data_IF_151182666365
#
_entry.id   IF_151182666365
#
_cell.length_a   1.000
_cell.length_b   1.000
_cell.length_c   1.000
_cell.angle_alpha   90.00
_cell.angle_beta   90.00
_cell.angle_gamma   90.00
#
_symmetry.space_group_name_H-M   'P 1'
#
loop_
_entity.id
_entity.type
_entity.pdbx_description
1 polymer ?
#
# COMPACT_ATOMS: atom_id res chain seq x y z
N UNK A 1 6.15 -0.10 3.86
CA UNK A 1 5.84 0.08 2.41
C UNK A 1 6.16 1.48 2.56
N UNK A 2 7.08 1.65 1.44
CA UNK A 2 7.55 3.23 0.73
C UNK A 2 7.64 2.85 -0.55
N UNK A 3 7.03 4.50 -0.97
CA UNK A 3 7.20 4.58 -2.13
C UNK A 3 7.83 6.36 -3.00
N UNK A 4 8.20 6.15 -4.36
CA UNK A 4 9.05 7.76 -4.56
C UNK A 4 8.27 7.27 -6.28
N UNK A 5 7.65 8.69 -6.41
CA UNK A 5 6.98 8.76 -8.26
C UNK A 5 8.00 9.70 -8.72
N UNK A 6 8.41 9.46 -9.80
CA UNK A 6 9.30 10.42 -10.61
C UNK A 6 8.20 11.59 -11.14
N UNK A 7 6.83 11.23 -11.35
CA UNK A 7 6.20 12.36 -11.42
C UNK A 7 4.86 12.37 -10.60
N UNK A 8 4.17 13.63 -10.26
CA UNK A 8 3.28 14.28 -9.96
C UNK A 8 2.15 13.24 -10.30
N UNK A 9 1.36 12.40 -9.33
CA UNK A 9 -0.08 12.08 -10.00
C UNK A 9 -0.61 11.35 -8.65
N UNK A 10 -2.09 11.08 -9.50
CA UNK A 10 -2.18 10.47 -7.84
C UNK A 10 -2.47 8.95 -7.58
N UNK A 11 -2.06 8.85 -6.35
CA UNK A 11 -1.81 7.78 -6.00
C UNK A 11 -3.04 6.80 -4.67
N UNK A 12 -2.82 5.45 -4.71
CA UNK A 12 -4.00 4.50 -4.27
C UNK A 12 -3.08 3.68 -3.40
N UNK A 13 -2.80 3.85 -2.45
CA UNK A 13 -2.11 2.55 -1.83
C UNK A 13 -3.08 2.17 -0.44
N UNK A 14 -3.39 0.90 -1.16
CA UNK A 14 -4.69 -0.34 -0.19
C UNK A 14 -3.69 -1.52 0.45
N UNK A 15 -4.09 -2.15 1.45
CA UNK A 15 -3.34 -3.32 2.11
C UNK A 15 -4.66 -3.96 1.49
N UNK A 16 -4.85 -5.64 1.21
CA UNK A 16 -5.80 -6.70 0.90
C UNK A 16 -5.45 -7.99 2.10
N UNK A 17 -6.30 -8.59 1.71
CA UNK A 17 -6.04 -10.10 2.64
C UNK A 17 -5.59 -10.79 1.20
N UNK A 18 -5.49 -12.28 1.28
CA UNK A 18 -5.52 -13.08 0.56
C UNK A 18 -6.92 -13.16 -0.39
N UNK A 19 -7.71 -13.42 0.38
CA UNK A 19 -8.96 -13.29 -0.26
C UNK A 19 -9.30 -12.32 -1.30
N UNK A 20 -8.74 -11.37 -1.85
CA UNK A 20 -9.20 -10.14 -2.49
C UNK A 20 -9.79 -9.26 -1.55
N UNK A 21 -10.16 -9.11 -0.28
CA UNK A 21 -10.99 -8.40 1.17
C UNK A 21 -10.22 -6.91 0.74
N UNK A 22 -10.83 -5.74 0.68
CA UNK A 22 -9.76 -4.68 1.47
C UNK A 22 -9.52 -4.55 3.09
N UNK A 23 -8.35 -4.40 3.26
CA UNK A 23 -8.04 -4.25 4.95
C UNK A 23 -8.40 -2.94 5.38
N UNK A 24 -7.39 -2.05 4.27
CA UNK A 24 -7.26 -0.92 5.23
C UNK A 24 -6.61 0.32 3.49
N UNK A 25 -7.54 0.87 3.70
CA UNK A 25 -6.60 2.32 2.57
C UNK A 25 -5.59 3.38 3.33
N UNK A 26 -4.03 2.80 2.96
CA UNK A 26 -3.71 4.16 3.55
C UNK A 26 -2.89 5.51 2.85
N UNK A 27 -2.90 5.30 1.62
CA UNK A 27 -2.86 6.42 1.04
C UNK A 27 -4.22 6.66 -0.06
N UNK A 28 -4.67 7.92 -0.14
CA UNK A 28 -5.38 8.31 -1.60
C UNK A 28 -5.08 9.24 -1.33
N UNK A 29 -4.67 9.93 -2.25
CA UNK A 29 -4.21 11.49 -3.03
C UNK A 29 -3.84 11.93 -4.20
N UNK A 30 -3.09 12.83 -4.01
CA UNK A 30 -2.07 13.17 -5.14
C UNK A 30 -0.60 13.38 -4.26
N UNK A 31 0.56 12.41 -4.94
CA UNK A 31 1.64 12.30 -4.60
C UNK A 31 2.74 13.30 -5.31
N UNK A 32 3.22 13.69 -4.30
CA UNK A 32 4.11 15.00 -5.18
C UNK A 32 5.70 14.16 -6.11
N UNK A 33 6.11 14.55 -6.68
CA UNK A 33 7.53 14.44 -7.59
C UNK A 33 8.33 13.96 -6.67
N UNK A 34 9.13 12.80 -6.53
CA UNK A 34 10.14 12.71 -6.06
C UNK A 34 10.13 13.06 -4.57
N UNK A 35 9.25 13.02 -4.01
CA UNK A 35 9.33 13.19 -2.83
C UNK A 35 8.83 11.35 -1.89
N UNK A 36 9.51 11.00 -1.20
CA UNK A 36 9.69 9.38 -0.21
C UNK A 36 8.38 9.68 0.75
N UNK A 37 7.23 8.92 0.12
CA UNK A 37 6.48 8.75 1.35
C UNK A 37 6.72 7.38 1.57
N UNK A 38 6.01 6.80 3.44
CA UNK A 38 6.39 6.29 3.74
C UNK A 38 5.25 5.60 4.93
N UNK A 39 5.47 4.21 4.82
CA UNK A 39 3.91 3.97 5.83
C UNK A 39 3.89 2.49 6.52
N UNK A 40 4.19 2.99 7.55
CA UNK A 40 3.82 1.85 8.77
C UNK A 40 1.87 1.42 9.01
N UNK A 41 2.17 -0.07 8.65
CA UNK A 41 0.72 -0.84 8.57
C UNK A 41 1.01 -1.37 9.99
N UNK A 42 0.23 -1.49 11.08
CA UNK A 42 -0.44 -1.90 12.29
C UNK A 42 -1.38 -3.06 12.30
N UNK A 43 -0.44 -4.37 11.98
CA UNK A 43 -1.32 -5.54 12.19
C UNK A 43 -2.20 -6.09 13.04
N UNK A 44 -1.69 -5.54 14.28
CA UNK A 44 -1.70 -5.89 15.64
C UNK A 44 -3.30 -6.95 15.82
N UNK A 45 -4.25 -6.13 15.45
CA UNK A 45 -5.53 -6.35 15.47
C UNK A 45 -6.07 -7.09 14.57
N UNK A 46 -5.29 -7.81 13.77
CA UNK A 46 -5.68 -8.91 12.51
C UNK A 46 -4.77 -10.35 12.64
N UNK A 47 -5.79 -11.54 12.12
CA UNK A 47 -5.23 -12.52 11.94
C UNK A 47 -3.94 -12.74 11.45
N UNK A 48 -2.90 -13.66 12.00
CA UNK A 48 -1.52 -14.16 11.31
C UNK A 48 -2.13 -14.71 9.66
N UNK A 49 -0.93 -14.07 8.80
CA UNK A 49 -1.49 -14.11 7.37
C UNK A 49 -0.51 -13.46 6.62
N UNK A 50 -0.64 -13.99 5.31
CA UNK A 50 0.02 -13.05 4.07
C UNK A 50 -1.36 -12.12 3.91
N UNK A 51 -0.74 -11.16 4.02
CA UNK A 51 -1.28 -9.85 3.15
C UNK A 51 -0.91 -9.07 2.07
N UNK A 52 -1.48 -8.33 1.05
CA UNK A 52 -0.51 -7.56 0.18
C UNK A 52 -1.11 -6.31 0.20
N UNK A 53 0.02 -5.58 -0.30
CA UNK A 53 0.22 -3.46 -0.48
C UNK A 53 -0.01 -3.86 -2.10
N UNK A 54 -1.13 -2.64 -2.12
CA UNK A 54 -1.25 -1.96 -3.90
C UNK A 54 -1.07 -1.42 -4.02
N UNK A 55 -0.36 -0.63 -4.86
CA UNK A 55 -0.03 1.02 -5.05
C UNK A 55 -0.34 0.94 -6.34
N UNK A 56 -1.54 1.51 -7.00
CA UNK A 56 -2.34 2.45 -7.68
C UNK A 56 -1.79 4.04 -7.91
N UNK A 57 -0.94 3.79 -9.26
CA UNK A 57 -0.68 5.37 -10.21
C UNK A 57 -1.94 5.40 -11.34
N UNK A 58 -1.33 6.94 -11.70
CA UNK A 58 -2.08 6.94 -13.10
C UNK A 58 -0.88 5.80 -14.23
N UNK A 59 0.13 5.68 -13.93
CA UNK A 59 1.28 5.32 -14.90
C UNK A 59 0.93 3.42 -14.31
N UNK A 60 0.97 3.50 -13.44
CA UNK A 60 1.04 1.64 -12.68
C UNK A 60 0.36 1.29 -12.34
N UNK A 61 0.40 -0.04 -11.14
CA UNK A 61 -0.11 -0.65 -10.33
C UNK A 61 1.46 -1.75 -9.69
N UNK A 62 1.82 -1.55 -8.58
CA UNK A 62 2.85 -2.22 -7.64
C UNK A 62 1.84 -3.14 -6.73
N UNK A 63 2.26 -3.98 -6.83
CA UNK A 63 1.78 -5.24 -5.48
C UNK A 63 3.16 -5.63 -4.85
N UNK A 64 3.05 -5.65 -3.65
CA UNK A 64 3.81 -6.15 -3.24
C UNK A 64 3.34 -6.98 -1.62
N UNK A 65 3.81 -8.05 -1.15
CA UNK A 65 3.15 -9.21 -0.43
C UNK A 65 4.23 -9.35 1.06
N UNK A 66 3.17 -9.45 2.28
CA UNK A 66 3.78 -9.21 3.52
C UNK A 66 3.15 -10.07 4.20
N UNK A 67 4.04 -10.61 5.51
CA UNK A 67 3.50 -11.47 6.48
C UNK A 67 3.32 -10.66 7.69
N UNK A 68 2.09 -11.02 8.21
CA UNK A 68 1.77 -10.99 9.71
C UNK A 68 1.86 -11.89 10.92
N UNK A 69 2.59 -11.87 11.44
CA UNK A 69 3.26 -13.23 12.34
C UNK A 69 2.79 -11.86 13.92
N UNK A 70 2.26 -12.60 14.91
CA UNK A 70 2.17 -12.15 16.06
C UNK A 70 3.13 -13.39 17.09
#
# INVERSE_FOLDING_TARGET
>A
MSFELSEEQTALLEVYDLSGRLVQTLFNSVASAEAKYRFTFDGSALPNGVYLYRLTTDSEVVIEKFMIAH
#
